data_IF_758986568156
#
_entry.id   IF_758986568156
#
_cell.length_a   1.000
_cell.length_b   1.000
_cell.length_c   1.000
_cell.angle_alpha   90.00
_cell.angle_beta   90.00
_cell.angle_gamma   90.00
#
_symmetry.space_group_name_H-M   'P 1'
#
loop_
_entity.id
_entity.type
_entity.pdbx_description
1 polymer ?
#
# COMPACT_ATOMS: atom_id res chain seq x y z
N UNK A 1 -19.57 11.49 -47.44
CA UNK A 1 -19.86 12.27 -46.23
C UNK A 1 -19.87 11.27 -45.01
N UNK A 2 -20.80 9.94 -45.08
CA UNK A 2 -20.68 9.17 -44.05
C UNK A 2 -19.87 8.46 -43.39
N UNK A 3 -18.90 8.01 -44.04
CA UNK A 3 -17.40 7.37 -43.59
C UNK A 3 -16.56 8.67 -42.65
N UNK A 4 -16.87 9.83 -43.47
CA UNK A 4 -16.17 10.88 -42.69
C UNK A 4 -16.40 11.27 -41.50
N UNK A 5 -17.76 11.64 -41.38
CA UNK A 5 -18.36 11.79 -40.11
C UNK A 5 -18.22 10.53 -38.81
N UNK A 6 -18.25 9.08 -39.42
CA UNK A 6 -17.64 8.37 -38.18
C UNK A 6 -16.37 8.40 -37.84
N UNK A 7 -15.62 9.02 -38.93
CA UNK A 7 -13.59 9.11 -38.05
C UNK A 7 -14.42 10.25 -37.29
N UNK A 8 -14.87 11.59 -37.69
CA UNK A 8 -14.71 12.52 -36.97
C UNK A 8 -15.08 12.06 -35.16
N UNK A 9 -16.27 11.50 -35.77
CA UNK A 9 -16.96 10.82 -34.17
C UNK A 9 -15.73 10.13 -33.52
N UNK A 10 -15.37 8.73 -34.19
CA UNK A 10 -14.44 7.96 -33.23
C UNK A 10 -13.10 9.44 -32.64
N UNK A 11 -12.62 9.96 -33.96
CA UNK A 11 -11.60 10.88 -33.37
C UNK A 11 -11.99 11.49 -31.96
N UNK A 12 -13.51 12.44 -31.88
CA UNK A 12 -13.71 13.18 -30.99
C UNK A 12 -13.55 12.50 -29.23
N UNK A 13 -14.61 10.88 -29.87
CA UNK A 13 -14.67 10.30 -28.48
C UNK A 13 -13.40 9.64 -28.09
N UNK A 14 -12.02 8.85 -28.80
CA UNK A 14 -11.06 8.11 -28.61
C UNK A 14 -9.99 9.52 -27.99
N UNK A 15 -10.60 10.95 -28.19
CA UNK A 15 -9.28 12.45 -27.86
C UNK A 15 -10.45 12.31 -26.54
N UNK A 16 -11.72 12.89 -26.29
CA UNK A 16 -12.02 12.69 -24.64
C UNK A 16 -11.30 11.82 -23.96
N UNK A 17 -11.47 10.38 -24.43
CA UNK A 17 -11.10 9.33 -23.02
C UNK A 17 -9.32 9.11 -23.18
N UNK A 18 -8.57 9.71 -23.72
CA UNK A 18 -7.00 10.06 -23.82
C UNK A 18 -7.06 11.47 -22.81
N UNK A 19 -8.09 12.39 -22.80
CA UNK A 19 -7.64 13.34 -21.82
C UNK A 19 -8.58 13.30 -20.65
N UNK A 20 -9.69 12.51 -20.66
CA UNK A 20 -10.26 11.82 -19.17
C UNK A 20 -8.96 11.02 -18.69
N UNK A 21 -8.28 10.09 -19.06
CA UNK A 21 -7.16 9.22 -18.82
C UNK A 21 -5.83 10.23 -18.14
N UNK A 22 -5.48 10.98 -19.12
CA UNK A 22 -4.35 11.88 -18.20
C UNK A 22 -4.82 12.58 -17.31
N UNK A 23 -5.98 13.35 -17.19
CA UNK A 23 -6.62 13.71 -15.85
C UNK A 23 -6.33 13.13 -14.80
N UNK A 24 -7.08 11.69 -14.69
CA UNK A 24 -7.10 10.80 -13.75
C UNK A 24 -5.53 10.35 -13.04
N UNK A 25 -4.67 10.37 -14.31
CA UNK A 25 -3.21 9.84 -13.99
C UNK A 25 -2.18 10.89 -13.43
N UNK A 26 -2.52 12.36 -13.95
CA UNK A 26 -2.26 13.49 -12.99
C UNK A 26 -2.21 13.63 -11.77
N UNK A 27 -3.92 13.43 -11.23
CA UNK A 27 -4.34 13.53 -9.98
C UNK A 27 -3.88 12.48 -9.06
N UNK A 28 -3.72 11.23 -9.44
CA UNK A 28 -3.25 10.23 -8.61
C UNK A 28 -1.70 10.61 -8.21
N UNK A 29 -0.77 11.20 -9.23
CA UNK A 29 0.58 11.22 -8.77
C UNK A 29 0.24 12.51 -7.90
N UNK A 30 -0.38 13.25 -8.36
CA UNK A 30 -0.65 14.83 -7.02
C UNK A 30 -0.68 14.07 -5.71
N UNK A 31 -1.74 13.14 -5.76
CA UNK A 31 -2.50 12.92 -4.36
C UNK A 31 -0.85 12.17 -3.73
N UNK A 32 0.38 11.21 -4.27
CA UNK A 32 1.02 10.77 -4.09
C UNK A 32 2.32 12.05 -3.26
N UNK A 33 2.43 13.00 -4.38
CA UNK A 33 3.21 13.90 -3.66
C UNK A 33 2.59 14.96 -2.49
N UNK A 34 0.85 14.85 -2.47
CA UNK A 34 0.83 15.49 -0.97
C UNK A 34 0.76 14.46 0.19
N UNK A 35 0.72 12.85 -0.26
CA UNK A 35 1.23 11.98 1.35
C UNK A 35 2.29 11.71 1.23
N UNK A 36 3.54 12.47 0.48
CA UNK A 36 4.97 12.74 0.83
C UNK A 36 4.80 13.36 1.84
N UNK A 37 4.61 14.79 1.23
CA UNK A 37 4.72 16.17 2.00
C UNK A 37 4.20 16.10 3.50
N UNK A 38 2.52 15.25 3.43
CA UNK A 38 2.11 14.88 4.76
C UNK A 38 3.10 14.05 5.66
N UNK A 39 3.61 12.83 5.11
CA UNK A 39 4.69 12.21 5.95
C UNK A 39 6.24 12.90 6.21
N UNK A 40 6.34 13.86 5.13
CA UNK A 40 7.74 14.68 5.84
C UNK A 40 7.30 15.42 6.99
N UNK A 41 6.37 16.44 7.42
CA UNK A 41 5.43 17.23 8.10
C UNK A 41 5.09 15.85 8.83
N UNK A 42 4.66 14.82 8.96
CA UNK A 42 4.54 14.52 10.13
C UNK A 42 5.83 13.98 11.05
N UNK A 43 7.05 13.56 10.17
CA UNK A 43 8.12 13.48 11.18
C UNK A 43 8.65 14.88 11.55
N UNK A 44 8.68 15.92 10.93
CA UNK A 44 9.02 16.83 11.67
C UNK A 44 8.39 17.20 12.91
N UNK A 45 7.08 17.46 13.14
CA UNK A 45 6.34 17.12 14.03
C UNK A 45 6.79 15.94 14.95
N UNK A 46 7.38 15.19 14.95
CA UNK A 46 7.19 13.92 15.38
C UNK A 46 8.60 14.22 16.39
N UNK A 47 9.36 14.78 15.66
CA UNK A 47 11.03 15.62 16.10
C UNK A 47 10.44 16.72 17.28
N UNK A 48 9.47 17.46 17.05
CA UNK A 48 9.43 18.42 18.10
C UNK A 48 7.89 18.11 19.37
N UNK A 49 7.88 16.58 19.19
CA UNK A 49 7.22 15.95 20.47
C UNK A 49 5.95 15.90 20.15
N UNK A 50 5.23 16.23 19.06
CA UNK A 50 3.87 16.92 18.95
C UNK A 50 3.21 15.16 17.84
N UNK A 51 2.56 14.92 18.86
CA UNK A 51 1.40 13.55 17.98
C UNK A 51 0.46 14.15 17.49
N UNK A 52 0.83 14.44 15.97
CA UNK A 52 -0.71 14.43 15.10
C UNK A 52 -1.06 14.15 13.75
N UNK A 53 -2.37 13.72 13.28
CA UNK A 53 -2.22 13.12 12.21
C UNK A 53 -2.56 13.93 10.82
N UNK A 54 -1.66 14.03 10.40
CA UNK A 54 -1.18 14.83 9.01
C UNK A 54 -1.86 14.28 8.20
N UNK A 55 -3.12 14.88 7.39
CA UNK A 55 -3.51 14.77 6.25
C UNK A 55 -3.22 14.94 5.26
N UNK A 56 -3.13 14.39 3.97
CA UNK A 56 -2.87 14.83 2.64
C UNK A 56 -3.51 15.77 1.90
N UNK A 57 -4.51 16.09 2.43
CA UNK A 57 -5.74 16.90 2.09
C UNK A 57 -6.71 17.02 3.28
N UNK A 58 -6.79 18.12 3.44
CA UNK A 58 -8.01 18.80 4.24
C UNK A 58 -9.44 18.10 4.86
N UNK A 59 -9.96 17.04 3.51
CA UNK A 59 -11.04 16.32 3.48
C UNK A 59 -10.42 14.66 3.21
N UNK A 60 -9.62 14.61 3.46
CA UNK A 60 -8.48 13.15 3.57
C UNK A 60 -9.14 12.13 4.92
N UNK A 61 -9.55 11.40 4.96
CA UNK A 61 -10.06 10.55 5.74
C UNK A 61 -8.78 9.37 6.30
N UNK A 62 -7.80 9.30 5.86
CA UNK A 62 -6.36 8.82 5.60
C UNK A 62 -5.80 9.50 6.30
N UNK A 63 -4.25 9.40 6.68
CA UNK A 63 -2.86 9.92 7.02
C UNK A 63 -1.62 8.80 6.74
N UNK A 64 -0.48 8.90 6.12
CA UNK A 64 0.90 8.22 6.38
C UNK A 64 0.84 7.55 8.06
N UNK A 65 1.13 6.76 7.98
CA UNK A 65 1.72 5.73 9.24
C UNK A 65 2.97 5.17 9.23
N UNK A 66 3.64 4.99 7.73
CA UNK A 66 4.78 4.25 7.83
C UNK A 66 5.25 4.44 6.74
N UNK A 67 6.41 4.63 6.25
CA UNK A 67 7.08 4.39 5.02
C UNK A 67 7.46 2.76 4.54
N UNK A 68 7.14 2.03 3.71
CA UNK A 68 7.94 0.86 3.34
C UNK A 68 8.95 0.84 2.31
N UNK A 69 10.03 0.51 2.36
CA UNK A 69 11.13 0.73 1.02
C UNK A 69 11.58 -0.72 0.79
N UNK A 70 11.83 -1.12 -0.71
CA UNK A 70 12.50 -2.11 -0.91
C UNK A 70 13.65 -2.11 -2.25
N UNK A 71 14.52 -1.91 -2.01
CA UNK A 71 15.56 -1.19 -3.14
C UNK A 71 15.26 -1.98 -3.93
N UNK A 72 15.77 -3.92 -3.66
CA UNK A 72 15.89 -4.84 -4.91
C UNK A 72 14.81 -4.90 -5.93
N UNK A 73 13.65 -4.05 -5.28
CA UNK A 73 12.16 -3.92 -5.81
C UNK A 73 12.13 -2.86 -6.72
N UNK A 74 12.70 -1.76 -6.11
CA UNK A 74 12.25 -0.42 -6.39
C UNK A 74 11.20 -0.05 -6.30
N UNK A 75 11.03 -0.76 -4.92
CA UNK A 75 9.78 -0.24 -4.10
C UNK A 75 9.63 0.78 -2.40
N UNK A 76 8.91 2.32 -2.99
CA UNK A 76 9.27 3.06 -1.80
C UNK A 76 7.71 3.57 -1.79
N UNK A 77 6.90 3.21 -0.84
CA UNK A 77 6.02 3.31 -0.40
C UNK A 77 5.34 3.93 0.76
N UNK A 78 4.36 4.81 1.18
CA UNK A 78 3.63 5.35 2.10
C UNK A 78 2.48 4.44 2.57
N UNK A 79 2.50 3.95 3.80
CA UNK A 79 1.36 3.10 4.34
C UNK A 79 0.69 4.23 5.12
N UNK A 80 -0.64 3.78 4.68
CA UNK A 80 -1.60 4.41 5.20
C UNK A 80 -2.20 4.13 6.30
N UNK A 81 -3.02 4.93 7.17
CA UNK A 81 -4.13 4.77 8.08
C UNK A 81 -5.26 3.90 7.76
N UNK A 82 -5.60 3.00 8.01
CA UNK A 82 -6.85 1.78 7.60
C UNK A 82 -6.82 0.83 6.15
N UNK A 83 -7.38 -0.20 5.79
CA UNK A 83 -7.92 -1.15 5.18
C UNK A 83 -9.36 -0.69 4.25
N UNK A 84 -9.65 1.04 4.30
CA UNK A 84 -11.05 1.16 3.74
C UNK A 84 -10.53 1.49 1.71
N UNK A 85 -11.54 1.31 0.80
CA UNK A 85 -11.53 1.66 0.01
C UNK A 85 -10.66 2.83 -0.80
N UNK A 86 -11.03 3.60 0.29
CA UNK A 86 -10.86 5.08 -0.12
C UNK A 86 -9.08 5.10 0.39
N UNK A 87 -8.53 5.06 1.28
CA UNK A 87 -6.70 4.37 1.82
C UNK A 87 -6.29 3.53 0.78
N UNK A 88 -6.97 2.39 0.16
CA UNK A 88 -6.13 1.55 -0.26
C UNK A 88 -6.17 2.21 -1.97
N UNK A 89 -7.53 2.85 -2.20
CA UNK A 89 -6.78 3.75 -3.71
C UNK A 89 -5.67 4.81 -3.88
N UNK A 90 -5.23 5.17 -2.74
CA UNK A 90 -3.85 5.61 -2.87
C UNK A 90 -2.55 5.65 -2.58
N UNK A 91 -2.45 4.35 -1.33
CA UNK A 91 -1.48 3.71 -0.93
C UNK A 91 -1.67 2.23 -0.56
N UNK A 92 -1.07 1.29 0.03
CA UNK A 92 -1.51 -0.17 0.78
C UNK A 92 -1.56 1.03 2.81
N UNK A 93 -2.72 0.20 2.97
CA UNK A 93 -3.07 0.24 4.17
C UNK A 93 -3.11 -0.12 5.20
N UNK A 94 -2.86 0.03 6.47
CA UNK A 94 -2.23 -0.42 7.45
C UNK A 94 -3.57 -0.80 8.33
N UNK A 95 -3.79 -2.13 9.01
CA UNK A 95 -4.91 -2.57 9.19
C UNK A 95 -5.12 -2.00 11.03
N UNK A 96 -5.66 -0.88 11.04
CA UNK A 96 -5.59 -0.67 12.84
C UNK A 96 -6.09 -1.84 13.53
N UNK A 97 -5.35 -1.77 15.00
CA UNK A 97 -5.15 -2.65 15.92
C UNK A 97 -4.35 -3.65 15.51
N UNK A 98 -3.81 -4.14 14.86
CA UNK A 98 -2.49 -4.48 14.77
C UNK A 98 -1.32 -3.76 14.84
N UNK A 99 -0.10 -4.26 15.39
CA UNK A 99 0.77 -3.64 15.72
C UNK A 99 1.91 -2.83 15.00
N UNK A 100 2.59 -2.26 15.49
CA UNK A 100 3.35 -1.06 14.78
C UNK A 100 5.00 -1.99 14.21
N UNK A 101 5.71 -0.96 13.35
CA UNK A 101 7.07 -1.74 13.54
C UNK A 101 8.24 -1.89 14.77
N UNK A 102 8.67 -2.78 15.22
CA UNK A 102 9.67 -2.65 15.94
C UNK A 102 9.01 -3.10 17.38
N UNK A 103 7.79 -3.11 17.35
CA UNK A 103 6.65 -3.81 19.05
C UNK A 103 6.54 -5.22 18.12
N UNK A 104 6.48 -6.11 19.44
CA UNK A 104 5.96 -7.87 19.68
C UNK A 104 4.53 -7.76 18.62
N UNK A 105 4.29 -8.50 18.12
CA UNK A 105 3.14 -8.54 17.54
C UNK A 105 3.38 -8.40 15.78
N UNK A 106 2.12 -8.46 14.71
CA UNK A 106 2.40 -8.41 13.64
C UNK A 106 1.77 -7.18 13.11
N UNK A 107 3.00 -6.25 12.64
CA UNK A 107 1.86 -5.06 11.57
C UNK A 107 1.21 -5.45 10.57
N UNK A 108 -0.24 -5.57 10.12
CA UNK A 108 -0.89 -6.19 8.73
C UNK A 108 -1.09 -4.83 7.95
N UNK A 109 -0.16 -5.15 6.94
CA UNK A 109 -0.53 -4.31 5.80
C UNK A 109 -0.75 -4.62 4.39
N UNK A 110 -2.12 -4.07 4.25
CA UNK A 110 -3.05 -4.80 2.92
C UNK A 110 -2.81 -3.97 1.50
N UNK A 111 -2.83 -4.66 0.41
CA UNK A 111 -2.77 -3.41 -0.58
C UNK A 111 -3.19 -4.22 -1.61
N UNK A 112 -3.72 -3.74 -3.00
CA UNK A 112 -4.10 -4.17 -4.30
C UNK A 112 -3.23 -5.02 -4.91
N UNK A 113 -3.04 -5.89 -5.16
CA UNK A 113 -2.53 -6.98 -6.34
C UNK A 113 -2.15 -6.73 -7.29
N UNK A 114 -2.90 -5.95 -8.22
CA UNK A 114 -2.29 -4.98 -9.70
C UNK A 114 -1.62 -3.77 -9.47
N UNK A 115 -1.79 -3.03 -8.28
CA UNK A 115 -1.10 -2.05 -7.89
C UNK A 115 0.29 -1.72 -6.94
N UNK A 116 -0.14 -1.33 -5.54
CA UNK A 116 1.09 -1.28 -4.69
C UNK A 116 1.47 -2.65 -4.37
N UNK A 117 1.14 -3.80 -4.27
CA UNK A 117 1.74 -4.89 -4.13
C UNK A 117 1.47 -5.98 -5.46
N UNK A 118 1.57 -5.35 -6.41
CA UNK A 118 1.93 -6.03 -7.51
C UNK A 118 2.86 -6.89 -7.85
N UNK A 119 4.48 -5.97 -6.88
CA UNK A 119 5.70 -6.81 -6.32
C UNK A 119 5.77 -7.97 -5.71
N UNK A 120 4.46 -7.85 -4.98
CA UNK A 120 4.89 -9.11 -3.87
C UNK A 120 4.77 -10.80 -4.95
N UNK A 121 4.46 -10.97 -6.24
CA UNK A 121 4.58 -11.99 -6.67
C UNK A 121 5.80 -12.37 -7.70
N UNK A 122 7.24 -11.54 -7.29
CA UNK A 122 8.34 -11.28 -7.45
C UNK A 122 9.02 -11.97 -6.49
N UNK A 123 8.77 -11.77 -5.16
CA UNK A 123 9.73 -11.46 -3.72
C UNK A 123 10.14 -12.93 -4.06
N UNK A 124 11.21 -13.12 -2.52
CA UNK A 124 11.66 -14.40 -2.66
C UNK A 124 11.89 -14.07 -1.21
N UNK A 125 11.74 -15.47 -0.46
CA UNK A 125 11.92 -15.89 1.19
C UNK A 125 13.83 -15.55 1.12
N UNK A 126 13.85 -14.87 2.65
CA UNK A 126 15.36 -14.02 2.80
C UNK A 126 15.60 -12.32 2.20
N UNK A 127 15.00 -12.13 1.21
CA UNK A 127 14.70 -11.01 0.59
C UNK A 127 14.78 -9.63 2.04
N UNK A 128 14.95 -8.55 2.00
CA UNK A 128 14.76 -7.47 2.84
C UNK A 128 14.06 -6.13 2.31
N UNK A 129 13.19 -5.31 3.56
CA UNK A 129 12.85 -4.05 3.28
C UNK A 129 13.42 -3.94 4.75
N UNK A 130 12.50 -2.40 4.76
CA UNK A 130 12.60 -1.58 5.44
C UNK A 130 11.70 -1.12 6.05
N UNK A 131 11.28 -0.55 7.12
CA UNK A 131 9.99 0.22 7.67
C UNK A 131 10.59 1.54 8.22
N UNK A 132 9.83 2.25 7.96
CA UNK A 132 10.25 3.68 9.09
C UNK A 132 9.08 3.85 9.12
N UNK A 133 9.24 4.59 11.32
CA UNK A 133 7.79 4.87 11.61
C UNK A 133 7.92 6.79 11.22
N UNK A 134 6.63 6.79 12.09
CA UNK A 134 6.24 8.26 11.95
C UNK A 134 7.27 9.16 12.96
N UNK A 135 8.07 8.50 13.70
CA UNK A 135 9.31 8.84 14.66
C UNK A 135 10.49 9.18 14.50
N UNK A 136 10.75 8.64 12.72
CA UNK A 136 12.05 8.33 12.06
C UNK A 136 12.67 7.62 11.99
N UNK A 137 12.45 6.46 13.02
CA UNK A 137 13.09 5.23 13.53
C UNK A 137 12.47 4.12 11.87
N UNK A 138 13.81 3.40 11.73
CA UNK A 138 14.35 2.60 10.73
C UNK A 138 14.16 1.35 11.38
N UNK A 139 12.97 0.07 10.84
CA UNK A 139 13.68 -1.68 11.14
C UNK A 139 13.55 -2.24 9.82
N UNK A 140 14.45 -3.07 10.02
CA UNK A 140 14.81 -3.87 8.45
C UNK A 140 14.07 -5.12 9.16
N UNK A 141 13.49 -5.39 8.19
CA UNK A 141 12.65 -6.73 7.84
C UNK A 141 12.80 -7.80 6.93
N UNK A 142 13.31 -8.93 7.10
CA UNK A 142 13.33 -10.08 6.45
C UNK A 142 12.29 -11.20 6.20
N UNK A 143 11.99 -11.39 4.59
CA UNK A 143 10.87 -12.23 4.14
C UNK A 143 11.38 -13.77 4.88
N UNK A 144 10.21 -14.22 5.78
CA UNK A 144 10.33 -15.21 6.26
C UNK A 144 9.45 -17.16 5.86
N UNK A 145 8.22 -15.96 5.30
CA UNK A 145 7.13 -16.98 4.63
C UNK A 145 6.66 -16.38 4.00
N UNK A 146 5.98 -17.14 2.61
CA UNK A 146 4.87 -16.45 1.90
C UNK A 146 3.80 -17.61 1.84
N UNK A 147 3.08 -17.49 2.13
CA UNK A 147 1.42 -18.48 2.11
C UNK A 147 -0.04 -17.90 1.49
N UNK A 148 -0.42 -18.98 1.20
CA UNK A 148 -2.13 -18.38 0.51
C UNK A 148 -2.98 -18.88 1.61
N UNK A 149 -3.72 -17.60 2.07
CA UNK A 149 -4.76 -17.95 3.03
C UNK A 149 -6.41 -17.90 2.56
N UNK A 150 -7.43 -18.73 2.82
CA UNK A 150 -8.53 -18.39 2.89
C UNK A 150 -9.37 -18.08 3.73
N UNK A 151 -9.65 -16.43 3.69
CA UNK A 151 -10.64 -15.69 4.69
C UNK A 151 -11.49 -16.18 5.23
N UNK A 152 -12.38 -17.20 4.18
CA UNK A 152 -13.33 -18.15 4.73
C UNK A 152 -13.19 -18.88 5.75
N UNK A 153 -12.11 -19.70 6.03
CA UNK A 153 -11.72 -20.87 6.83
C UNK A 153 -10.45 -20.05 7.85
N UNK A 154 -9.59 -19.36 7.20
CA UNK A 154 -8.04 -19.15 8.15
C UNK A 154 -8.45 -17.64 9.03
N UNK A 155 -8.15 -17.61 9.77
CA UNK A 155 -7.94 -16.02 10.58
C UNK A 155 -6.29 -15.64 9.94
N UNK A 156 -6.28 -14.52 9.82
CA UNK A 156 -5.26 -14.11 9.84
C UNK A 156 -4.86 -13.97 11.38
N UNK A 157 -3.86 -14.66 12.23
CA UNK A 157 -2.89 -14.52 13.40
C UNK A 157 -2.53 -12.72 13.49
N UNK A 158 -2.83 -11.87 14.03
CA UNK A 158 -1.75 -10.73 14.49
C UNK A 158 -1.32 -10.45 15.91
N UNK A 159 -1.84 -11.00 16.80
CA UNK A 159 -1.27 -11.06 18.09
C UNK A 159 -0.57 -12.37 18.80
N UNK A 160 -0.13 -12.59 19.78
CA UNK A 160 0.74 -13.94 20.62
C UNK A 160 2.01 -13.91 19.68
N UNK A 161 2.77 -13.36 19.03
CA UNK A 161 4.09 -13.06 18.61
C UNK A 161 4.98 -12.06 20.10
N UNK A 162 6.11 -12.78 20.17
CA UNK A 162 7.22 -12.15 21.20
C UNK A 162 8.19 -11.47 20.23
N UNK A 163 8.16 -11.84 19.03
CA UNK A 163 8.47 -10.88 17.98
C UNK A 163 8.27 -10.18 17.14
N UNK A 164 8.54 -8.84 16.42
CA UNK A 164 8.33 -8.04 15.46
C UNK A 164 8.07 -8.24 14.34
N UNK A 165 6.51 -8.31 13.80
CA UNK A 165 6.50 -9.50 12.11
C UNK A 165 6.05 -8.22 11.64
N UNK A 166 6.15 -7.94 10.34
CA UNK A 166 5.20 -7.70 9.53
C UNK A 166 4.87 -8.23 8.65
N UNK A 167 3.19 -7.97 7.66
CA UNK A 167 2.79 -9.12 7.35
C UNK A 167 1.73 -7.96 6.01
N UNK A 168 2.07 -8.51 4.81
CA UNK A 168 2.07 -7.63 3.71
C UNK A 168 0.73 -8.90 3.32
N UNK A 169 -0.47 -8.33 2.83
CA UNK A 169 -1.05 -8.71 2.63
C UNK A 169 -2.17 -8.49 0.96
N UNK A 170 -2.63 -9.46 0.09
CA UNK A 170 -2.72 -8.67 -1.09
C UNK A 170 -3.82 -10.39 -1.46
N UNK A 171 -5.02 -9.95 -2.37
CA UNK A 171 -5.25 -10.65 -2.83
C UNK A 171 -4.63 -11.76 -3.88
N UNK A 172 -5.20 -12.75 -3.98
CA UNK A 172 -4.73 -14.17 -5.12
C UNK A 172 -5.91 -14.96 -5.43
N UNK A 173 -5.55 -15.35 -6.67
CA UNK A 173 -4.33 -15.22 -7.58
C UNK A 173 -3.89 -13.73 -8.10
N UNK A 174 -2.88 -13.80 -8.38
CA UNK A 174 -2.33 -12.46 -9.04
C UNK A 174 -2.81 -12.13 -10.44
N UNK A 175 -3.10 -12.76 -11.40
CA UNK A 175 -3.78 -12.80 -12.71
C UNK A 175 -5.87 -12.88 -13.07
N UNK A 176 -5.82 -13.40 -11.70
CA UNK A 176 -7.49 -13.30 -11.99
C UNK A 176 -8.09 -12.33 -12.17
N UNK A 177 -8.88 -12.56 -13.15
CA UNK A 177 -9.30 -11.07 -14.04
C UNK A 177 -10.50 -10.81 -13.23
N UNK A 178 -11.12 -11.75 -12.43
CA UNK A 178 -12.96 -11.17 -11.34
C UNK A 178 -11.63 -11.11 -10.39
N UNK A 179 -12.35 -9.40 -9.38
CA UNK A 179 -11.74 -9.21 -8.03
C UNK A 179 -12.72 -9.87 -7.22
N UNK A 180 -12.36 -10.20 -5.75
CA UNK A 180 -12.95 -10.76 -5.01
C UNK A 180 -13.01 -12.06 -4.11
N UNK A 181 -12.51 -12.64 -4.81
CA UNK A 181 -11.93 -14.47 -4.27
C UNK A 181 -12.02 -14.60 -2.65
N UNK A 182 -11.96 -15.44 -2.34
CA UNK A 182 -11.78 -15.61 -1.03
C UNK A 182 -10.07 -15.72 -0.65
N UNK A 183 -9.02 -15.42 -1.53
CA UNK A 183 -7.87 -16.05 -1.16
C UNK A 183 -6.92 -14.80 -0.88
N UNK A 184 -5.94 -14.96 -0.12
CA UNK A 184 -4.43 -13.81 0.09
C UNK A 184 -3.60 -14.46 -0.11
N UNK A 185 -2.87 -13.31 -0.22
CA UNK A 185 -1.19 -14.27 -0.30
C UNK A 185 -1.02 -13.15 0.60
N UNK A 186 -0.11 -13.95 1.52
CA UNK A 186 0.65 -13.23 2.68
C UNK A 186 2.05 -13.58 2.65
N UNK A 187 3.11 -12.43 2.69
CA UNK A 187 3.88 -12.39 2.72
C UNK A 187 4.40 -12.26 4.21
N UNK A 188 5.29 -13.03 5.51
CA UNK A 188 5.71 -12.70 6.38
C UNK A 188 6.53 -12.35 6.66
N UNK A 189 7.48 -11.55 7.49
CA UNK A 189 8.52 -10.79 7.31
C UNK A 189 8.83 -10.45 9.35
N UNK A 190 10.05 -10.81 9.83
CA UNK A 190 10.18 -10.92 11.08
C UNK A 190 11.65 -9.61 11.08
N UNK A 191 11.48 -9.30 12.47
CA UNK A 191 12.87 -8.30 12.39
C UNK A 191 14.16 -8.54 12.72
N UNK A 192 14.48 -8.49 12.30
CA UNK A 192 16.96 -8.35 12.54
C UNK A 192 16.67 -9.55 11.99
N UNK A 193 15.90 -10.80 11.21
CA UNK A 193 16.37 -12.41 11.24
C UNK A 193 17.02 -12.34 9.87
#
# INVERSE_FOLDING_TARGET
MKKLIVIVLLAVVGGGLIVDSGYIYAKAELAQEFIEDAWQETLEKAKAGIEDKVKPWSWADTWPVARMQMAKHDIDLYVLNGTTGNALAFGPGYMNGSSQPGYPGAMVIGGHRDTHFSFLKDVKIGEQFSMQTKTGEVFNYRIISMDIVDVTRDKLVVDGFDDSLVKLVTCYPFDAVNPGGPQRYVVTAGLGL
#
